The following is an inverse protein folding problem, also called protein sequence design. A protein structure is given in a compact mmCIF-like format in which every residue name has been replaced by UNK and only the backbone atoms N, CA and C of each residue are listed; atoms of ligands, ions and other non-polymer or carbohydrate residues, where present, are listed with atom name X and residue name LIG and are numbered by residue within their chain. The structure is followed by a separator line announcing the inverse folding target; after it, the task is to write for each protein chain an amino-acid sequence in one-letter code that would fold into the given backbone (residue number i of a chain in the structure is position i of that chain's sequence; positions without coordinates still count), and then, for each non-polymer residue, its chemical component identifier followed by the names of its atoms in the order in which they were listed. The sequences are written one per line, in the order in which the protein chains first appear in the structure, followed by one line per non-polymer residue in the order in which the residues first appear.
data_IF_030164124968
#
_entry.id   IF_030164124968
#
_cell.length_a   1.000
_cell.length_b   1.000
_cell.length_c   1.000
_cell.angle_alpha   90.00
_cell.angle_beta   90.00
_cell.angle_gamma   90.00
#
_symmetry.space_group_name_H-M   'P 1'
#
loop_
_entity.id
_entity.type
_entity.pdbx_description
1 polymer ?
#
# COMPACT_ATOMS: atom_id res chain seq x y z
N UNK A 1 -10.99 -15.99 -3.35
CA UNK A 1 -10.54 -15.76 -4.36
C UNK A 1 -9.02 -15.42 -4.03
N UNK A 2 -8.05 -15.89 -4.69
CA UNK A 2 -6.62 -15.70 -3.83
C UNK A 2 -6.21 -14.86 -5.93
N UNK A 3 -5.57 -13.41 -5.25
CA UNK A 3 -5.29 -12.69 -6.68
C UNK A 3 -3.53 -12.73 -6.41
N UNK A 4 -3.14 -12.94 -8.16
CA UNK A 4 -2.00 -12.53 -8.19
C UNK A 4 -1.45 -11.28 -8.62
N UNK A 5 -2.35 -10.15 -8.28
CA UNK A 5 -2.43 -8.98 -8.78
C UNK A 5 -1.01 -8.23 -7.97
N UNK A 6 -0.25 -6.80 -8.52
CA UNK A 6 0.67 -6.35 -7.83
C UNK A 6 -0.35 -5.84 -6.03
N UNK A 7 0.24 -5.81 -5.52
CA UNK A 7 -0.08 -5.83 -4.22
C UNK A 7 0.64 -4.85 -2.89
N UNK A 8 0.27 -3.98 -2.26
CA UNK A 8 1.07 -3.45 -1.18
C UNK A 8 0.51 -3.45 -0.09
N UNK A 9 1.57 -4.67 0.98
CA UNK A 9 1.42 -4.39 2.27
C UNK A 9 1.18 -3.14 3.13
N UNK A 10 0.15 -3.80 3.86
CA UNK A 10 -0.18 -2.73 4.85
C UNK A 10 0.47 -2.92 6.50
N UNK A 11 0.93 -4.14 6.53
CA UNK A 11 1.11 -4.00 8.20
C UNK A 11 2.70 -4.74 7.92
N UNK A 12 2.63 -4.97 8.95
CA UNK A 12 4.68 -5.75 9.61
C UNK A 12 5.47 -5.30 8.33
N UNK A 13 5.32 -4.32 8.06
CA UNK A 13 6.48 -3.29 6.99
C UNK A 13 7.89 -3.68 8.06
N UNK A 14 8.04 -3.34 8.46
CA UNK A 14 9.74 -3.67 8.97
C UNK A 14 10.39 -4.63 8.83
N UNK A 15 9.12 -6.18 9.04
CA UNK A 15 9.68 -7.34 8.40
C UNK A 15 9.42 -8.07 7.05
N UNK A 16 8.53 -6.86 6.66
CA UNK A 16 8.02 -7.55 5.05
C UNK A 16 8.81 -7.28 3.58
N UNK A 17 9.26 -8.69 3.53
CA UNK A 17 10.06 -8.61 2.15
C UNK A 17 10.70 -7.05 1.55
N UNK A 18 10.32 -6.33 0.23
CA UNK A 18 10.57 -5.46 -0.14
C UNK A 18 10.64 -3.98 1.16
N UNK A 19 10.18 -4.40 2.23
CA UNK A 19 9.56 -2.99 3.05
C UNK A 19 10.86 -2.82 4.32
N UNK A 20 11.46 -4.35 4.39
CA UNK A 20 12.39 -4.37 5.48
C UNK A 20 12.84 -3.02 6.04
N UNK A 21 13.05 -2.72 7.00
CA UNK A 21 13.71 -1.22 7.41
C UNK A 21 12.98 -0.20 7.63
N UNK A 22 11.45 -0.47 7.52
CA UNK A 22 10.52 0.83 7.15
C UNK A 22 10.70 1.77 8.96
N UNK A 23 11.25 2.82 8.93
CA UNK A 23 11.41 3.83 10.15
C UNK A 23 9.98 4.56 10.63
N UNK A 24 9.07 4.68 9.91
CA UNK A 24 7.56 5.31 10.69
C UNK A 24 6.73 4.45 10.43
N UNK A 25 6.56 3.61 10.15
CA UNK A 25 5.56 2.38 10.52
C UNK A 25 5.16 2.50 12.12
N UNK A 26 4.44 2.72 12.75
CA UNK A 26 4.07 2.63 14.17
C UNK A 26 2.87 1.69 14.42
N UNK A 27 3.56 -0.19 14.68
CA UNK A 27 2.52 -0.96 14.63
C UNK A 27 1.26 -0.69 15.80
N UNK A 28 0.37 -1.40 15.75
CA UNK A 28 -0.59 -0.76 16.81
C UNK A 28 -1.50 0.80 16.80
N UNK A 29 -0.75 1.16 16.02
CA UNK A 29 -1.32 2.82 15.69
C UNK A 29 -1.61 2.71 14.28
N UNK A 30 -2.69 4.08 13.95
CA UNK A 30 -3.03 4.88 13.09
C UNK A 30 -2.04 5.10 11.96
N UNK A 31 -2.11 4.45 10.83
CA UNK A 31 -0.91 4.89 10.13
C UNK A 31 -1.42 5.29 8.61
N UNK A 32 -0.76 6.39 7.79
CA UNK A 32 -1.16 6.48 6.54
C UNK A 32 -0.28 6.13 5.28
N UNK A 33 -1.22 5.26 4.71
CA UNK A 33 -0.85 4.86 3.38
C UNK A 33 -1.16 5.48 1.96
N UNK A 34 -0.24 6.36 1.25
CA UNK A 34 -0.54 7.12 -0.50
C UNK A 34 0.10 6.04 -1.21
N UNK A 35 -0.65 6.00 -2.27
CA UNK A 35 -0.56 5.11 -3.29
C UNK A 35 -1.19 6.03 -4.46
N UNK A 36 0.10 6.29 -5.04
CA UNK A 36 -0.04 6.99 -6.47
C UNK A 36 0.00 6.19 -7.91
N UNK A 37 -0.74 6.28 -8.84
CA UNK A 37 -0.80 5.23 -10.06
C UNK A 37 -0.13 6.41 -11.25
N UNK A 38 0.70 6.31 -12.26
CA UNK A 38 0.64 7.17 -13.25
C UNK A 38 1.60 6.05 -13.94
N UNK A 39 1.52 6.48 -15.38
CA UNK A 39 1.64 5.61 -16.67
C UNK A 39 2.11 4.36 -16.46
N UNK A 40 0.74 3.62 -15.78
CA UNK A 40 0.68 2.14 -15.32
C UNK A 40 1.78 2.32 -14.08
N UNK A 41 2.96 2.52 -13.45
CA UNK A 41 3.54 2.48 -12.19
C UNK A 41 3.09 3.04 -10.80
N UNK A 42 3.08 2.28 -9.83
CA UNK A 42 2.68 2.69 -8.55
C UNK A 42 3.91 3.38 -7.59
N UNK A 43 3.59 3.83 -7.49
CA UNK A 43 4.55 4.46 -6.03
C UNK A 43 3.34 4.54 -4.93
N UNK A 44 4.18 4.27 -3.63
CA UNK A 44 3.65 4.15 -2.45
C UNK A 44 4.40 4.43 -1.11
N UNK A 45 3.54 5.30 -0.46
CA UNK A 45 4.37 5.90 0.90
C UNK A 45 3.64 5.33 2.44
N UNK A 46 4.33 5.15 3.11
CA UNK A 46 3.68 5.06 4.55
C UNK A 46 4.04 5.74 5.77
N UNK A 47 3.22 6.84 6.12
CA UNK A 47 3.58 8.03 7.35
C UNK A 47 4.64 8.71 6.02
N UNK A 48 4.75 8.73 4.89
CA UNK A 48 5.34 9.70 3.96
C UNK A 48 6.91 8.90 3.64
N UNK A 49 7.27 7.60 4.20
CA UNK A 49 8.44 6.97 3.84
C UNK A 49 8.00 5.93 2.56
N UNK A 50 8.92 6.06 1.66
CA UNK A 50 8.85 5.38 0.46
C UNK A 50 8.83 3.52 0.80
N UNK A 51 7.90 3.24 0.27
CA UNK A 51 7.82 1.64 0.07
C UNK A 51 7.79 0.78 -0.87
N UNK A 52 7.42 1.87 -1.84
CA UNK A 52 7.17 0.93 -2.82
C UNK A 52 7.55 2.45 -4.33
N UNK A 53 8.45 1.98 -5.07
CA UNK A 53 8.86 3.39 -5.82
C UNK A 53 8.19 2.48 -7.71
N UNK A 54 7.82 2.28 -8.19
CA UNK A 54 8.04 2.31 -9.54
C UNK A 54 7.60 0.84 -9.91
N UNK A 55 6.61 0.46 -9.37
CA UNK A 55 5.97 -0.93 -9.19
C UNK A 55 4.81 -0.87 -10.88
N UNK A 56 5.22 -1.96 -11.11
CA UNK A 56 3.87 -2.19 -12.68
C UNK A 56 3.02 -2.41 -12.11
N UNK A 57 1.65 -1.48 -13.01
CA UNK A 57 0.46 -1.92 -12.56
C UNK A 57 -0.47 -2.36 -13.64
N UNK A 58 -1.44 -2.96 -13.90
CA UNK A 58 -2.53 -2.23 -15.08
C UNK A 58 -2.51 -0.96 -15.32
N UNK A 59 -3.23 -0.63 -16.16
CA UNK A 59 -3.17 0.50 -16.35
C UNK A 59 -4.90 1.15 -16.14
N UNK A 60 -5.77 0.08 -16.06
CA UNK A 60 -6.89 0.14 -15.33
C UNK A 60 -7.45 -1.34 -14.77
N UNK A 61 -8.36 -0.96 -13.58
CA UNK A 61 -9.00 -1.67 -13.17
C UNK A 61 -9.54 -1.70 -11.85
N UNK A 62 -9.89 -2.62 -11.04
CA UNK A 62 -10.42 -2.44 -9.20
C UNK A 62 -9.31 -2.61 -8.41
N UNK A 63 -9.92 -1.49 -7.63
CA UNK A 63 -9.07 -1.34 -6.03
C UNK A 63 -9.80 -2.56 -5.04
N UNK A 64 -8.52 -3.40 -4.91
CA UNK A 64 -8.83 -3.43 -3.00
C UNK A 64 -8.32 -3.75 -1.84
N UNK A 65 -8.98 -3.95 -0.73
CA UNK A 65 -8.21 -3.72 0.41
C UNK A 65 -8.52 -5.70 1.28
N UNK A 66 -7.45 -5.87 0.94
CA UNK A 66 -7.46 -7.42 2.08
C UNK A 66 -7.15 -7.38 3.35
N UNK A 67 -7.66 -8.22 4.21
CA UNK A 67 -7.34 -8.23 5.27
C UNK A 67 -6.85 -10.03 5.33
N UNK A 68 -5.75 -10.38 5.80
CA UNK A 68 -5.17 -11.70 5.25
C UNK A 68 -5.08 -12.59 6.97
N UNK A 69 -4.41 -11.84 7.70
CA UNK A 69 -4.18 -12.27 8.91
C UNK A 69 -4.76 -11.21 10.34
N UNK A 70 -5.34 -11.76 11.48
CA UNK A 70 -5.57 -11.10 12.18
C UNK A 70 -6.54 -9.65 12.01
N UNK A 71 -6.83 -8.82 12.85
CA UNK A 71 -7.71 -7.56 12.84
C UNK A 71 -7.08 -6.25 11.85
N UNK A 72 -7.44 -5.94 10.94
CA UNK A 72 -7.18 -4.50 10.31
C UNK A 72 -8.20 -3.22 10.48
N UNK A 73 -8.06 -2.43 10.56
CA UNK A 73 -8.79 -0.85 10.71
C UNK A 73 -8.88 -0.32 8.97
N UNK A 74 -9.41 0.51 8.67
CA UNK A 74 -9.13 1.44 7.76
C UNK A 74 -10.22 2.41 7.83
N UNK A 75 -9.47 3.73 7.86
CA UNK A 75 -10.48 4.86 8.32
C UNK A 75 -10.03 5.84 6.84
N UNK A 76 -11.06 7.18 6.83
CA UNK A 76 -10.76 7.79 5.54
C UNK A 76 -9.87 7.76 4.25
N UNK A 77 -10.62 6.17 4.04
CA UNK A 77 -10.20 5.87 2.67
C UNK A 77 -11.04 7.01 1.32
N UNK A 78 -9.70 7.34 0.49
CA UNK A 78 -10.14 8.66 -0.40
C UNK A 78 -9.30 8.36 -1.71
N UNK A 79 -10.02 8.49 -2.67
CA UNK A 79 -9.31 8.19 -3.90
C UNK A 79 -9.68 9.68 -4.60
N UNK A 80 -8.47 10.53 -5.13
CA UNK A 80 -8.25 10.92 -6.09
C UNK A 80 -7.66 10.78 -7.46
N UNK A 81 -8.43 11.45 -8.64
CA UNK A 81 -8.16 11.30 -10.37
C UNK A 81 -6.90 12.67 -10.17
N UNK A 82 -6.12 12.03 -10.77
CA UNK A 82 -4.74 12.52 -11.34
C UNK A 82 -4.91 13.14 -12.62
N UNK A 83 -4.72 14.51 -12.96
CA UNK A 83 -4.91 14.89 -14.38
C UNK A 83 -3.22 15.32 -14.73
#
# INVERSE_FOLDING_TARGET
VYVREPQVQCRDFPLAGPYYGLQRYRPLEWNTLEITVRGGLAHAECNGEVIIDAMPVPASGPIGIENDRGQMEYRRIRVRELR
#
